data_IF_975175113938
#
_entry.id   IF_975175113938
#
_cell.length_a   1.000
_cell.length_b   1.000
_cell.length_c   1.000
_cell.angle_alpha   90.00
_cell.angle_beta   90.00
_cell.angle_gamma   90.00
#
_symmetry.space_group_name_H-M   'P 1'
#
loop_
_entity.id
_entity.type
_entity.pdbx_description
1 polymer ?
#
# COMPACT_ATOMS: atom_id res chain seq x y z
N UNK A 1 -25.56 4.59 87.36
CA UNK A 1 -24.66 3.99 88.64
C UNK A 1 -23.87 2.40 87.96
N UNK A 2 -22.69 2.05 87.83
CA UNK A 2 -22.51 1.19 87.41
C UNK A 2 -22.07 1.29 86.00
N UNK A 3 -20.24 1.27 85.54
CA UNK A 3 -20.12 1.06 84.87
C UNK A 3 -19.16 -0.50 84.52
N UNK A 4 -19.23 -0.86 82.61
CA UNK A 4 -18.47 -2.21 82.54
C UNK A 4 -17.19 -2.13 81.61
N UNK A 5 -16.50 -2.18 82.61
CA UNK A 5 -14.53 -2.17 81.94
C UNK A 5 -14.48 -3.44 81.06
N UNK A 6 -13.94 -2.99 80.21
CA UNK A 6 -13.16 -4.33 79.41
C UNK A 6 -11.91 -3.45 78.87
N UNK A 7 -10.54 -3.27 79.41
CA UNK A 7 -9.36 -2.96 78.79
C UNK A 7 -9.43 -4.38 78.05
N UNK A 8 -8.39 -4.43 76.44
CA UNK A 8 -7.73 -5.56 75.98
C UNK A 8 -6.79 -4.36 75.18
N UNK A 9 -5.54 -4.61 76.13
CA UNK A 9 -3.76 -4.26 75.12
C UNK A 9 -3.75 -5.54 73.90
N UNK A 10 -3.14 -5.06 72.73
CA UNK A 10 -1.88 -5.94 72.11
C UNK A 10 -1.71 -6.07 70.40
N UNK A 11 -0.59 -6.10 69.99
CA UNK A 11 0.90 -5.69 70.16
C UNK A 11 1.32 -5.14 69.11
N UNK A 12 2.40 -4.85 68.76
CA UNK A 12 3.27 -3.79 68.25
C UNK A 12 3.87 -5.67 67.12
N UNK A 13 4.19 -5.03 65.80
CA UNK A 13 5.58 -5.54 65.61
C UNK A 13 5.98 -5.20 64.43
N UNK A 14 7.58 -4.77 64.36
CA UNK A 14 8.81 -5.33 63.03
C UNK A 14 8.68 -4.45 61.88
N UNK A 15 9.18 -3.50 62.03
CA UNK A 15 10.32 -3.49 60.58
C UNK A 15 9.99 -4.54 59.72
N UNK A 16 9.85 -3.66 58.20
CA UNK A 16 10.28 -4.47 56.60
C UNK A 16 11.13 -3.42 56.15
N UNK A 17 12.29 -3.85 55.77
CA UNK A 17 13.19 -3.16 54.79
C UNK A 17 12.53 -2.83 53.47
N UNK A 18 12.17 -1.58 52.63
CA UNK A 18 11.63 -1.52 51.23
C UNK A 18 12.44 -1.80 50.21
N UNK A 19 12.74 -2.99 49.23
CA UNK A 19 13.55 -3.34 48.01
C UNK A 19 12.88 -2.94 47.12
N UNK A 20 13.69 -1.81 46.94
CA UNK A 20 12.81 -0.73 45.71
C UNK A 20 13.13 -1.69 44.43
N UNK A 21 12.00 -2.39 43.62
CA UNK A 21 12.46 -2.58 42.45
C UNK A 21 12.20 -1.71 41.39
N UNK A 22 12.94 -1.52 41.04
CA UNK A 22 13.05 -0.52 39.36
C UNK A 22 12.52 -1.83 38.25
N UNK A 23 11.01 -1.67 37.76
CA UNK A 23 10.64 -2.11 36.95
C UNK A 23 11.08 -1.34 35.39
N UNK A 24 12.16 -2.13 34.38
CA UNK A 24 12.32 -1.82 33.89
C UNK A 24 11.14 -2.14 32.04
N UNK A 25 10.12 -0.70 32.18
CA UNK A 25 9.40 -1.50 31.19
C UNK A 25 10.12 -1.34 29.37
N UNK A 26 10.35 -2.74 29.48
CA UNK A 26 10.82 -2.96 27.86
C UNK A 26 9.72 -2.55 26.65
N UNK A 27 10.03 -1.39 26.17
CA UNK A 27 9.03 -0.71 24.68
C UNK A 27 9.20 -1.84 23.82
N UNK A 28 8.63 -2.65 23.62
CA UNK A 28 8.42 -3.09 22.37
C UNK A 28 7.84 -2.69 21.06
N UNK A 29 8.75 -1.86 20.52
CA UNK A 29 8.70 -1.36 19.42
C UNK A 29 8.11 -2.40 18.26
N UNK A 30 6.65 -2.12 17.45
CA UNK A 30 6.17 -3.25 16.26
C UNK A 30 7.33 -2.91 15.36
N UNK A 31 7.72 -4.19 15.03
CA UNK A 31 7.97 -4.57 13.57
C UNK A 31 7.53 -3.77 12.68
N UNK A 32 8.26 -2.98 11.45
CA UNK A 32 7.35 -2.70 10.34
C UNK A 32 7.52 -3.81 9.38
N UNK A 33 6.39 -4.36 9.04
CA UNK A 33 6.92 -5.35 7.77
C UNK A 33 6.54 -4.14 6.85
N UNK A 34 7.45 -4.57 5.95
CA UNK A 34 8.05 -4.14 4.70
C UNK A 34 7.01 -4.97 3.66
N UNK A 35 5.87 -4.02 3.01
CA UNK A 35 5.54 -5.22 2.12
C UNK A 35 6.45 -5.32 0.39
N UNK A 36 6.40 -6.56 0.41
CA UNK A 36 7.03 -7.54 -0.97
C UNK A 36 6.75 -5.73 -2.06
N UNK A 37 7.09 -5.68 -2.66
CA UNK A 37 7.48 -5.26 -3.99
C UNK A 37 6.21 -6.34 -4.93
N UNK A 38 5.05 -5.97 -5.59
CA UNK A 38 4.41 -6.35 -6.59
C UNK A 38 4.99 -7.19 -7.16
N UNK A 39 4.92 -8.91 -7.47
CA UNK A 39 5.69 -9.64 -9.15
C UNK A 39 4.56 -9.36 -10.13
N UNK A 40 5.28 -8.42 -11.05
CA UNK A 40 4.44 -7.78 -12.29
C UNK A 40 5.96 -8.11 -13.17
N UNK A 41 5.09 -8.26 -14.46
CA UNK A 41 5.98 -8.59 -15.66
C UNK A 41 5.33 -7.62 -17.02
N UNK A 42 6.45 -6.81 -17.06
CA UNK A 42 6.18 -6.41 -18.53
C UNK A 42 6.69 -7.21 -19.78
N UNK A 43 5.67 -7.91 -20.77
CA UNK A 43 6.05 -7.96 -22.31
C UNK A 43 5.65 -7.16 -23.61
N UNK A 44 6.38 -7.22 -24.52
CA UNK A 44 5.85 -7.04 -26.10
C UNK A 44 6.05 -4.79 -25.81
N UNK A 45 6.49 -4.85 -25.22
CA UNK A 45 7.38 -3.14 -24.79
C UNK A 45 6.88 -2.79 -26.36
N UNK A 46 6.20 -1.89 -27.22
CA UNK A 46 6.51 -0.51 -28.21
C UNK A 46 6.27 0.34 -28.02
N UNK A 47 6.60 1.57 -28.58
CA UNK A 47 6.26 2.93 -28.74
C UNK A 47 5.92 2.98 -30.30
N UNK A 48 4.41 3.46 -30.25
CA UNK A 48 4.77 3.81 -31.65
C UNK A 48 4.19 5.23 -32.36
N UNK A 49 5.76 5.54 -33.14
CA UNK A 49 5.77 6.74 -33.32
C UNK A 49 5.13 6.94 -34.61
N UNK A 50 4.14 8.66 -34.75
CA UNK A 50 3.39 8.40 -35.77
C UNK A 50 4.80 9.53 -37.12
N UNK A 51 4.76 10.71 -35.68
CA UNK A 51 5.61 11.68 -36.03
C UNK A 51 5.86 12.40 -35.24
N UNK A 52 7.43 13.27 -35.12
CA UNK A 52 8.29 13.69 -34.21
C UNK A 52 7.31 14.38 -33.04
N UNK A 53 6.97 15.52 -34.05
CA UNK A 53 5.51 16.83 -33.73
C UNK A 53 4.11 16.06 -32.88
N UNK A 54 3.99 14.92 -32.76
CA UNK A 54 2.62 13.99 -32.30
C UNK A 54 3.68 13.92 -31.18
N UNK A 55 2.37 13.42 -30.13
CA UNK A 55 2.16 12.51 -28.81
C UNK A 55 2.81 10.77 -29.22
N UNK A 56 3.79 10.22 -28.84
CA UNK A 56 3.36 8.82 -29.50
C UNK A 56 2.67 7.57 -28.28
N UNK A 57 2.39 6.66 -29.03
CA UNK A 57 1.69 5.56 -27.92
C UNK A 57 2.13 4.24 -27.55
N UNK A 58 2.56 4.04 -26.39
CA UNK A 58 2.78 3.11 -25.72
C UNK A 58 2.43 2.20 -25.55
N UNK A 59 2.60 0.63 -26.18
CA UNK A 59 2.06 -0.47 -26.01
C UNK A 59 2.79 -1.79 -25.23
N UNK A 60 2.07 -2.54 -24.48
CA UNK A 60 2.62 -3.55 -24.04
C UNK A 60 1.63 -4.43 -23.36
N UNK A 61 2.06 -5.20 -22.75
CA UNK A 61 1.24 -6.37 -21.89
C UNK A 61 1.81 -6.30 -20.32
N UNK A 62 0.89 -5.90 -19.37
CA UNK A 62 1.43 -6.25 -17.97
C UNK A 62 0.47 -7.34 -17.05
N UNK A 63 1.40 -8.45 -16.79
CA UNK A 63 1.22 -9.41 -16.25
C UNK A 63 1.21 -9.48 -14.66
N UNK A 64 0.26 -9.12 -13.65
CA UNK A 64 0.57 -9.14 -12.53
C UNK A 64 0.14 -11.01 -12.05
N UNK A 65 1.49 -11.97 -11.59
CA UNK A 65 1.91 -13.09 -11.15
C UNK A 65 1.67 -13.20 -9.16
N UNK A 66 1.44 -12.09 -8.78
CA UNK A 66 0.71 -11.96 -7.24
C UNK A 66 -1.05 -12.38 -7.22
N UNK A 67 -1.17 -12.97 -6.34
CA UNK A 67 -2.07 -13.43 -5.79
C UNK A 67 -3.41 -11.60 -5.13
N UNK A 68 -2.70 -11.21 -5.23
CA UNK A 68 -3.51 -9.74 -4.99
C UNK A 68 -3.45 -8.60 -6.11
N UNK A 69 -4.85 -7.87 -6.03
CA UNK A 69 -4.50 -6.86 -7.16
C UNK A 69 -3.65 -5.96 -7.09
N UNK A 70 -2.78 -5.55 -8.16
CA UNK A 70 -2.30 -4.16 -7.82
C UNK A 70 -2.96 -2.98 -9.10
N UNK A 71 -2.54 -1.69 -9.10
CA UNK A 71 -2.98 -0.33 -9.70
C UNK A 71 -1.64 0.34 -10.38
N UNK A 72 -1.44 0.08 -11.74
CA UNK A 72 -0.41 0.75 -12.62
C UNK A 72 -1.54 2.28 -12.50
N UNK A 73 -0.34 3.35 -11.82
CA UNK A 73 -0.10 4.40 -11.87
C UNK A 73 0.33 5.39 -12.34
N UNK A 74 1.14 5.04 -13.52
CA UNK A 74 1.39 5.57 -14.31
C UNK A 74 2.81 4.96 -15.12
N UNK A 75 3.69 5.45 -15.53
CA UNK A 75 4.90 5.36 -16.82
C UNK A 75 6.04 6.03 -16.40
N UNK A 76 7.24 5.83 -16.57
CA UNK A 76 8.05 7.48 -16.57
C UNK A 76 9.02 6.45 -18.20
N UNK A 77 9.30 7.43 -18.91
CA UNK A 77 10.68 6.96 -20.00
C UNK A 77 11.23 8.28 -20.25
N UNK A 78 12.66 8.02 -20.33
CA UNK A 78 13.73 9.25 -20.37
C UNK A 78 13.58 10.49 -21.20
N UNK A 79 13.06 10.11 -22.67
CA UNK A 79 12.71 10.65 -23.62
C UNK A 79 11.52 10.98 -23.90
N UNK A 80 10.59 11.30 -23.05
CA UNK A 80 9.34 11.65 -22.64
C UNK A 80 9.35 12.90 -21.69
N UNK A 81 8.92 13.86 -22.43
CA UNK A 81 8.55 14.88 -21.05
C UNK A 81 7.23 14.79 -20.12
N UNK A 82 6.44 14.14 -21.05
CA UNK A 82 5.19 13.87 -19.37
C UNK A 82 4.43 12.23 -20.62
N UNK A 83 4.33 11.71 -19.57
CA UNK A 83 3.13 9.96 -19.87
C UNK A 83 2.27 10.04 -18.97
N UNK A 84 1.51 9.56 -20.07
CA UNK A 84 0.16 10.00 -19.58
C UNK A 84 -0.58 8.41 -19.66
N UNK A 85 -1.41 7.66 -19.12
CA UNK A 85 -2.22 6.83 -19.51
C UNK A 85 -3.56 6.84 -20.11
N UNK A 86 -4.35 6.73 -20.98
CA UNK A 86 -5.38 6.67 -21.63
C UNK A 86 -6.21 5.56 -22.12
N UNK A 87 -7.63 5.31 -21.71
CA UNK A 87 -8.43 4.54 -22.42
C UNK A 87 -9.07 4.98 -23.83
N UNK A 88 -9.52 4.27 -25.12
CA UNK A 88 -9.49 4.22 -26.08
C UNK A 88 -10.60 3.38 -25.98
N UNK A 89 -12.20 4.52 -26.72
CA UNK A 89 -13.27 3.92 -27.07
C UNK A 89 -13.75 4.30 -28.22
N UNK A 90 -15.25 3.26 -28.63
CA UNK A 90 -15.78 4.13 -29.87
C UNK A 90 -17.45 3.99 -28.75
N UNK A 91 -18.02 5.20 -29.34
CA UNK A 91 -19.35 5.30 -28.65
C UNK A 91 -19.93 6.07 -29.49
N UNK A 92 -21.23 5.58 -30.48
CA UNK A 92 -21.83 5.94 -31.39
C UNK A 92 -21.22 6.43 -32.59
N UNK A 93 -20.23 5.12 -33.25
CA UNK A 93 -19.70 5.61 -34.12
C UNK A 93 -18.45 6.55 -34.14
N UNK A 94 -18.43 7.23 -32.81
CA UNK A 94 -17.40 8.32 -32.53
C UNK A 94 -16.44 7.59 -32.13
N UNK A 95 -14.86 8.03 -32.38
CA UNK A 95 -13.56 7.58 -31.38
C UNK A 95 -13.44 8.36 -30.16
N UNK A 96 -13.37 7.82 -29.10
CA UNK A 96 -13.37 8.97 -27.59
C UNK A 96 -11.91 8.42 -27.26
N UNK A 97 -11.07 9.38 -26.26
CA UNK A 97 -10.04 8.73 -25.77
C UNK A 97 -10.03 9.54 -24.32
N UNK A 98 -9.91 8.72 -23.48
CA UNK A 98 -10.04 9.62 -21.88
C UNK A 98 -8.62 9.08 -20.86
N UNK A 99 -8.56 9.94 -20.19
CA UNK A 99 -6.94 9.53 -19.49
C UNK A 99 -7.64 9.21 -18.35
N UNK A 100 -6.74 8.12 -17.34
CA UNK A 100 -6.77 7.30 -16.71
C UNK A 100 -5.87 7.54 -15.97
N UNK A 101 -6.27 7.81 -13.88
CA UNK A 101 -5.05 8.05 -13.55
C UNK A 101 -4.90 6.55 -12.90
N UNK A 102 -5.36 5.74 -12.73
CA UNK A 102 -5.09 4.41 -12.42
C UNK A 102 -5.90 3.06 -13.20
N UNK A 103 -5.08 1.86 -13.52
CA UNK A 103 -5.39 1.24 -14.24
C UNK A 103 -5.52 -0.55 -12.92
N UNK A 104 -6.48 -1.12 -12.87
CA UNK A 104 -6.56 -2.04 -12.07
C UNK A 104 -5.93 -3.26 -12.62
N UNK A 105 -5.25 -4.20 -12.17
CA UNK A 105 -4.42 -5.10 -12.66
C UNK A 105 -4.85 -6.06 -11.28
N UNK A 106 -5.94 -7.10 -11.81
CA UNK A 106 -6.17 -8.20 -11.21
C UNK A 106 -5.41 -9.56 -10.73
N UNK A 107 -5.20 -9.93 -9.16
CA UNK A 107 -4.38 -10.87 -8.89
C UNK A 107 -4.41 -12.17 -10.31
N UNK A 108 -3.11 -12.43 -10.14
CA UNK A 108 -2.39 -13.40 -11.68
C UNK A 108 -3.52 -12.59 -12.88
N UNK A 109 -3.62 -11.33 -12.93
CA UNK A 109 -4.69 -11.03 -14.22
C UNK A 109 -3.38 -11.03 -15.45
N UNK A 110 -3.89 -10.54 -16.37
CA UNK A 110 -3.05 -9.41 -17.55
C UNK A 110 -3.64 -8.34 -18.21
N UNK A 111 -3.20 -7.40 -18.27
CA UNK A 111 -3.93 -6.40 -18.99
C UNK A 111 -3.13 -5.60 -20.25
N UNK A 112 -3.96 -5.52 -21.62
CA UNK A 112 -2.88 -4.96 -22.71
C UNK A 112 -3.28 -4.15 -22.71
N UNK A 113 -2.37 -3.36 -23.02
CA UNK A 113 -2.18 -1.65 -23.44
C UNK A 113 -1.75 -1.89 -25.00
N UNK A 114 -3.11 -1.67 -25.85
CA UNK A 114 -3.22 -1.83 -27.21
C UNK A 114 -3.84 -0.98 -28.32
N UNK A 115 -3.63 -0.51 -29.28
CA UNK A 115 -4.50 -0.12 -29.80
C UNK A 115 -6.10 -0.29 -29.72
N UNK A 116 -6.56 0.64 -29.62
CA UNK A 116 -8.04 0.66 -29.64
C UNK A 116 -8.53 0.51 -27.75
N UNK A 117 -7.64 0.35 -27.08
CA UNK A 117 -8.03 0.26 -25.63
C UNK A 117 -7.15 0.71 -24.60
N UNK A 118 -6.44 0.89 -23.76
CA UNK A 118 -5.08 1.17 -22.71
C UNK A 118 -4.13 1.27 -23.82
N UNK A 119 -3.53 2.75 -23.97
CA UNK A 119 -2.09 3.34 -24.11
C UNK A 119 -1.39 4.14 -23.17
#
# INVERSE_FOLDING_TARGET
MQPLNRVNRAPGSCTGLALVLSASALILAPGVARAAAPDVTVSDARMQVIMASRPAAGYFVLKNNGDTDVSLTGAAAPDCGSLMMHKSSEQGGMARMEMVQSVRVPGNGTIRFAPGGYH
#
